data_IF_805952658780
#
_entry.id   IF_805952658780
#
_cell.length_a   1.000
_cell.length_b   1.000
_cell.length_c   1.000
_cell.angle_alpha   90.00
_cell.angle_beta   90.00
_cell.angle_gamma   90.00
#
_symmetry.space_group_name_H-M   'P 1'
#
loop_
_entity.id
_entity.type
_entity.pdbx_description
1 polymer ?
#
# COMPACT_ATOMS: atom_id res chain seq x y z
N UNK A 1 15.55 0.96 -18.74
CA UNK A 1 15.02 1.77 -17.63
C UNK A 1 13.14 1.26 -16.66
N UNK A 2 12.48 0.28 -17.71
CA UNK A 2 11.44 -0.21 -16.91
C UNK A 2 11.08 -1.49 -16.70
N UNK A 3 12.67 -2.30 -16.41
CA UNK A 3 12.67 -3.58 -15.64
C UNK A 3 13.18 -3.26 -14.40
N UNK A 4 14.22 -1.78 -14.07
CA UNK A 4 14.42 -1.16 -12.39
C UNK A 4 13.24 -0.45 -12.46
N UNK A 5 12.27 -0.31 -12.77
CA UNK A 5 10.79 0.58 -12.11
C UNK A 5 10.01 -0.70 -11.46
N UNK A 6 9.90 -1.31 -12.44
CA UNK A 6 9.36 -2.84 -11.92
C UNK A 6 9.53 -3.46 -10.84
N UNK A 7 10.96 -3.65 -10.35
CA UNK A 7 11.87 -4.11 -9.41
C UNK A 7 11.57 -3.66 -8.51
N UNK A 8 11.25 -1.84 -8.51
CA UNK A 8 11.32 -1.20 -7.00
C UNK A 8 9.94 -1.24 -6.55
N UNK A 9 8.72 -1.18 -7.41
CA UNK A 9 7.81 -1.37 -7.43
C UNK A 9 6.95 -2.42 -6.66
N UNK A 10 8.01 -3.59 -7.47
CA UNK A 10 8.31 -4.99 -6.52
C UNK A 10 8.29 -4.72 -4.91
N UNK A 11 9.29 -4.68 -4.99
CA UNK A 11 9.66 -4.62 -3.61
C UNK A 11 8.80 -3.56 -2.74
N UNK A 12 8.72 -2.33 -3.00
CA UNK A 12 7.61 -1.22 -2.34
C UNK A 12 6.16 -2.18 -1.97
N UNK A 13 5.30 -2.88 -3.01
CA UNK A 13 4.49 -4.18 -2.92
C UNK A 13 4.71 -4.79 -1.19
N UNK A 14 5.88 -5.31 -1.52
CA UNK A 14 6.28 -6.19 -0.42
C UNK A 14 6.45 -5.80 0.76
N UNK A 15 6.75 -4.53 1.09
CA UNK A 15 6.97 -3.96 2.28
C UNK A 15 5.81 -3.64 2.50
N UNK A 16 5.29 -2.78 2.16
CA UNK A 16 3.79 -2.54 2.15
C UNK A 16 2.83 -3.86 2.95
N UNK A 17 3.00 -5.36 2.08
CA UNK A 17 2.23 -6.81 2.97
C UNK A 17 2.90 -7.01 4.25
N UNK A 18 4.06 -6.60 4.08
CA UNK A 18 4.59 -7.26 5.28
C UNK A 18 4.47 -5.77 6.62
N UNK A 19 4.46 -5.01 6.46
CA UNK A 19 3.97 -4.12 7.68
C UNK A 19 3.52 -4.32 8.29
N UNK A 20 1.68 -4.44 8.23
CA UNK A 20 0.78 -4.83 9.28
C UNK A 20 1.28 -6.14 10.13
N UNK A 21 2.08 -7.19 9.69
CA UNK A 21 2.22 -8.36 10.15
C UNK A 21 3.94 -7.45 11.26
N UNK A 22 4.95 -7.05 10.70
CA UNK A 22 5.64 -6.26 11.49
C UNK A 22 5.37 -5.62 12.32
N UNK A 23 4.30 -4.96 12.21
CA UNK A 23 3.51 -3.81 13.32
C UNK A 23 3.01 -4.49 14.27
N UNK A 24 2.53 -5.89 14.01
CA UNK A 24 1.58 -6.88 15.28
C UNK A 24 3.03 -7.24 15.82
N UNK A 25 3.54 -7.57 15.58
CA UNK A 25 4.89 -7.97 16.67
C UNK A 25 5.89 -7.33 17.54
N UNK A 26 5.90 -5.79 16.48
CA UNK A 26 6.59 -4.91 17.43
C UNK A 26 5.30 -4.43 18.45
N UNK A 27 4.21 -4.24 18.53
CA UNK A 27 3.19 -4.37 19.51
C UNK A 27 3.61 -5.24 20.72
N UNK A 28 3.26 -6.24 20.20
CA UNK A 28 3.42 -7.61 21.33
C UNK A 28 4.44 -7.35 22.04
N UNK A 29 5.86 -6.95 21.25
CA UNK A 29 7.03 -6.80 21.98
C UNK A 29 7.07 -6.00 22.93
N UNK A 30 6.42 -4.78 22.79
CA UNK A 30 6.55 -3.53 23.26
C UNK A 30 5.63 -3.87 24.37
N UNK A 31 4.76 -4.60 24.41
CA UNK A 31 3.04 -4.57 25.46
C UNK A 31 3.88 -5.96 26.61
N UNK A 32 4.79 -7.01 25.80
CA UNK A 32 5.70 -7.48 26.88
C UNK A 32 6.85 -6.92 27.76
N UNK A 33 6.99 -5.71 27.54
CA UNK A 33 7.65 -5.13 28.34
C UNK A 33 9.24 -4.70 28.10
N UNK A 34 8.94 -5.01 26.20
CA UNK A 34 10.72 -4.32 25.76
C UNK A 34 10.66 -3.18 25.30
N UNK A 35 11.85 -2.66 25.83
CA UNK A 35 12.02 -1.58 24.65
C UNK A 35 12.26 -1.57 23.30
N UNK A 36 12.05 -0.19 22.73
CA UNK A 36 11.71 -0.03 21.48
C UNK A 36 13.01 -0.85 20.47
N UNK A 37 13.86 -0.58 20.83
CA UNK A 37 15.03 -0.53 19.97
C UNK A 37 15.69 -2.52 20.02
N UNK A 38 15.09 -2.52 21.22
CA UNK A 38 15.18 -4.40 21.33
C UNK A 38 13.76 -4.90 20.36
N UNK A 39 12.92 -4.19 20.83
CA UNK A 39 11.36 -4.75 20.24
C UNK A 39 11.79 -4.55 18.59
N UNK A 40 12.48 -3.91 17.74
CA UNK A 40 12.64 -3.59 16.38
C UNK A 40 13.79 -4.69 16.79
N UNK A 41 14.75 -5.01 16.99
CA UNK A 41 16.01 -6.00 16.89
C UNK A 41 15.11 -7.41 17.19
N UNK A 42 14.26 -7.96 17.94
CA UNK A 42 13.48 -9.16 17.96
C UNK A 42 12.77 -9.40 16.37
N UNK A 43 11.94 -7.97 16.03
CA UNK A 43 11.09 -7.84 15.06
C UNK A 43 12.40 -8.37 13.70
N UNK A 44 13.27 -7.67 13.64
CA UNK A 44 13.91 -7.59 12.60
C UNK A 44 14.63 -9.60 12.42
N UNK A 45 15.20 -9.46 13.78
CA UNK A 45 15.55 -11.59 13.59
C UNK A 45 14.30 -11.99 13.42
N UNK A 46 13.01 -12.20 13.73
CA UNK A 46 11.91 -13.04 13.75
C UNK A 46 11.16 -12.72 12.01
N UNK A 47 11.34 -11.62 11.74
CA UNK A 47 10.46 -11.53 10.34
C UNK A 47 11.43 -11.68 9.23
N UNK A 48 11.29 -12.33 7.94
CA UNK A 48 12.24 -12.28 6.53
C UNK A 48 11.87 -11.29 6.07
N UNK A 49 12.50 -10.88 5.13
CA UNK A 49 11.83 -10.05 3.76
C UNK A 49 12.60 -8.82 3.77
N UNK A 50 12.06 -7.79 2.53
CA UNK A 50 13.22 -6.72 2.63
C UNK A 50 12.42 -5.77 3.62
N UNK A 51 11.42 -5.36 4.15
CA UNK A 51 11.22 -5.09 5.76
C UNK A 51 12.05 -5.09 6.65
N UNK A 52 12.23 -6.14 7.02
CA UNK A 52 13.31 -6.70 8.17
C UNK A 52 14.57 -6.02 7.41
N UNK A 53 14.94 -6.27 6.17
CA UNK A 53 16.45 -6.06 6.19
C UNK A 53 16.56 -4.56 6.47
N UNK A 54 15.74 -3.49 6.27
CA UNK A 54 15.88 -2.51 6.12
C UNK A 54 15.48 -2.00 7.49
N UNK A 55 14.90 -2.28 8.44
CA UNK A 55 14.44 -2.71 9.56
C UNK A 55 16.28 -2.82 10.46
N UNK A 56 16.88 -4.01 10.19
CA UNK A 56 18.34 -4.74 10.79
C UNK A 56 19.33 -3.70 10.20
N UNK A 57 19.18 -2.88 8.89
CA UNK A 57 19.66 -1.80 8.58
C UNK A 57 19.95 -0.79 9.36
N UNK A 58 18.63 0.18 9.67
CA UNK A 58 18.25 0.99 10.65
C UNK A 58 18.98 0.64 11.97
N UNK A 59 18.63 0.12 12.73
CA UNK A 59 19.67 -0.21 13.86
C UNK A 59 21.01 -0.73 13.63
N UNK A 60 21.59 -1.17 12.69
CA UNK A 60 22.93 -0.73 12.76
C UNK A 60 23.35 0.73 12.20
N UNK A 61 22.54 1.25 11.77
CA UNK A 61 22.73 2.96 11.60
C UNK A 61 23.19 3.30 13.26
N UNK A 62 21.60 2.88 14.12
CA UNK A 62 21.66 3.23 15.41
C UNK A 62 23.34 2.79 15.78
N UNK A 63 23.31 1.74 15.95
CA UNK A 63 24.27 1.22 16.62
C UNK A 63 26.29 2.15 16.01
N UNK A 64 26.12 2.59 15.09
CA UNK A 64 27.33 3.27 14.34
C UNK A 64 26.98 4.82 15.10
N UNK A 65 25.95 5.10 16.08
CA UNK A 65 26.12 6.37 16.67
C UNK A 65 25.62 7.52 15.77
N UNK A 66 23.97 7.03 15.01
CA UNK A 66 23.77 7.90 14.28
C UNK A 66 21.94 8.01 15.32
N UNK A 67 21.69 9.04 15.39
CA UNK A 67 20.27 9.63 16.30
C UNK A 67 19.42 8.83 15.93
N UNK A 68 18.50 7.91 16.87
CA UNK A 68 17.57 7.17 16.64
C UNK A 68 16.90 7.79 15.66
N UNK A 69 16.20 9.18 16.18
CA UNK A 69 15.40 9.88 15.36
C UNK A 69 15.56 10.24 13.94
N UNK A 70 16.83 10.32 13.84
CA UNK A 70 17.42 10.40 12.09
C UNK A 70 17.05 9.15 11.52
N UNK A 71 17.50 8.22 11.87
CA UNK A 71 17.63 6.47 11.29
C UNK A 71 16.42 5.82 10.92
N UNK A 72 15.15 6.33 11.69
CA UNK A 72 14.01 6.16 11.86
C UNK A 72 13.48 6.88 10.41
N UNK A 73 13.59 8.30 10.46
CA UNK A 73 13.39 8.98 9.73
C UNK A 73 13.90 8.46 7.83
N UNK A 74 14.78 7.98 8.05
CA UNK A 74 15.53 7.44 6.82
C UNK A 74 15.14 6.38 5.88
N UNK A 75 14.69 5.25 6.89
CA UNK A 75 13.70 4.09 6.69
C UNK A 75 12.74 4.50 5.52
N UNK A 76 11.79 4.95 5.74
CA UNK A 76 10.68 5.18 4.74
C UNK A 76 11.29 6.10 3.32
N UNK A 77 12.36 6.61 3.90
CA UNK A 77 12.49 7.25 2.49
C UNK A 77 13.95 6.76 1.49
N UNK A 78 14.27 5.14 2.17
CA UNK A 78 14.92 4.30 1.78
C UNK A 78 13.97 3.41 0.77
N UNK A 79 13.10 3.09 1.62
CA UNK A 79 11.67 2.26 0.80
C UNK A 79 11.13 2.99 0.19
N UNK A 80 10.78 4.13 0.45
CA UNK A 80 9.29 5.13 -0.45
C UNK A 80 8.07 4.57 -0.31
N UNK A 81 7.88 3.78 1.03
CA UNK A 81 6.42 3.37 1.11
C UNK A 81 5.92 4.63 2.22
N UNK A 82 5.10 4.98 1.56
CA UNK A 82 4.23 6.07 2.30
C UNK A 82 3.40 5.86 4.11
N UNK A 83 2.54 4.36 3.55
CA UNK A 83 2.54 4.06 4.98
C UNK A 83 3.42 3.73 6.46
N UNK A 84 4.60 3.60 5.58
CA UNK A 84 5.65 2.99 6.93
C UNK A 84 5.73 4.75 7.19
N UNK A 85 6.33 6.20 6.41
CA UNK A 85 6.44 7.24 6.63
C UNK A 85 5.51 7.77 7.86
N UNK A 86 4.10 7.18 7.96
CA UNK A 86 3.13 7.79 8.74
C UNK A 86 3.65 7.20 9.77
N UNK A 87 3.75 6.06 10.02
CA UNK A 87 3.97 5.05 11.57
C UNK A 87 5.70 5.58 12.06
N UNK A 88 6.63 5.56 11.54
CA UNK A 88 7.32 6.38 11.59
C UNK A 88 7.58 7.53 12.43
N UNK A 89 6.88 8.58 12.03
CA UNK A 89 6.49 9.67 12.34
C UNK A 89 5.41 10.27 13.31
N UNK A 90 4.65 8.78 13.77
CA UNK A 90 3.85 8.85 14.80
C UNK A 90 4.73 8.08 16.35
N UNK A 91 6.01 7.14 15.80
CA UNK A 91 6.61 6.81 16.61
C UNK A 91 7.25 7.69 16.83
N UNK A 92 8.01 8.53 16.38
CA UNK A 92 8.85 9.67 16.31
C UNK A 92 8.32 10.71 17.76
N UNK A 93 7.13 11.11 17.27
CA UNK A 93 6.54 11.94 18.38
C UNK A 93 6.15 11.59 19.79
N UNK A 94 5.95 10.44 19.45
CA UNK A 94 5.51 10.01 20.81
C UNK A 94 6.50 9.55 21.89
N UNK A 95 7.67 9.19 21.05
CA UNK A 95 9.29 8.73 22.19
C UNK A 95 9.81 10.71 22.12
N UNK A 96 9.22 11.51 21.92
CA UNK A 96 9.39 12.87 22.63
C UNK A 96 9.31 13.30 23.35
N UNK A 97 7.62 13.01 22.98
CA UNK A 97 6.46 13.73 24.48
C UNK A 97 6.41 12.78 25.44
N UNK A 98 6.82 11.56 25.70
CA UNK A 98 7.50 10.69 26.87
C UNK A 98 5.67 9.95 27.14
N UNK A 99 4.98 9.89 25.94
CA UNK A 99 3.41 9.09 25.90
C UNK A 99 3.83 7.23 25.55
N UNK A 100 3.29 6.73 26.29
CA UNK A 100 2.84 5.11 25.81
C UNK A 100 3.16 4.83 24.58
N UNK A 101 4.02 4.35 23.99
CA UNK A 101 4.55 3.63 23.15
C UNK A 101 3.74 2.70 22.51
N UNK A 102 3.15 1.42 22.72
CA UNK A 102 2.40 0.54 23.21
C UNK A 102 1.06 1.27 22.85
N UNK A 103 0.26 2.04 23.13
CA UNK A 103 -0.68 3.10 23.02
C UNK A 103 -0.73 3.50 21.14
N UNK A 104 0.70 4.11 21.28
CA UNK A 104 0.42 4.59 19.59
C UNK A 104 0.54 3.15 18.65
N UNK A 105 1.47 2.66 19.18
CA UNK A 105 1.60 1.14 17.83
C UNK A 105 0.54 0.51 17.54
N UNK A 106 -0.47 0.04 18.18
CA UNK A 106 -1.83 -0.24 18.71
C UNK A 106 -2.63 0.30 17.50
N UNK A 107 -2.90 1.85 17.72
CA UNK A 107 -3.64 2.29 17.02
C UNK A 107 -2.71 2.56 15.56
N UNK A 108 -1.36 2.51 15.72
CA UNK A 108 -1.40 2.83 13.79
C UNK A 108 -1.62 1.39 13.79
N UNK A 109 -1.24 -0.22 13.95
CA UNK A 109 -1.37 -1.13 13.43
C UNK A 109 -3.19 -1.42 12.62
N UNK A 110 -4.00 -0.77 14.04
CA UNK A 110 -5.40 -1.03 13.83
C UNK A 110 -5.28 -0.06 12.36
N UNK A 111 -4.91 1.40 12.06
CA UNK A 111 -4.85 2.21 11.02
C UNK A 111 -4.01 1.31 10.00
N UNK A 112 -3.25 0.61 9.85
CA UNK A 112 -2.93 0.31 8.53
C UNK A 112 -3.39 -1.04 8.55
N UNK A 113 -4.11 -1.97 9.25
CA UNK A 113 -5.24 -2.94 8.68
C UNK A 113 -6.42 -2.22 8.44
N UNK A 114 -6.87 -1.26 8.13
CA UNK A 114 -8.14 -0.29 7.67
C UNK A 114 -7.51 0.30 6.73
N UNK A 115 -6.43 0.66 6.27
CA UNK A 115 -5.97 1.29 4.79
C UNK A 115 -5.98 -0.29 3.66
N UNK A 116 -5.21 -1.20 3.90
CA UNK A 116 -5.67 -2.51 3.71
C UNK A 116 -6.89 -3.03 2.86
N UNK A 117 -8.24 -2.72 4.32
CA UNK A 117 -9.26 -3.10 3.88
C UNK A 117 -9.99 -2.13 2.84
N UNK A 118 -9.53 -0.74 2.94
CA UNK A 118 -9.72 0.26 1.98
C UNK A 118 -9.48 0.18 0.68
N UNK A 119 -8.05 -0.23 0.50
CA UNK A 119 -7.24 -0.41 -0.32
C UNK A 119 -8.28 -1.67 -1.36
N UNK A 120 -8.38 -2.91 -0.89
CA UNK A 120 -9.05 -3.35 -1.46
C UNK A 120 -10.55 -3.47 -1.86
N UNK A 121 -11.30 -2.64 -1.28
CA UNK A 121 -12.51 -1.89 -1.40
C UNK A 121 -12.34 -0.83 -3.07
N UNK A 122 -11.02 0.07 -2.58
CA UNK A 122 -11.15 0.66 -4.26
C UNK A 122 -11.06 -0.18 -5.48
N UNK A 123 -10.06 -1.53 -5.17
CA UNK A 123 -10.06 -2.16 -6.07
C UNK A 123 -11.18 -3.21 -6.67
N UNK A 124 -11.93 -3.40 -5.70
CA UNK A 124 -13.72 -3.70 -6.13
C UNK A 124 -14.11 -2.68 -6.56
N UNK A 125 -14.59 -1.16 -6.46
CA UNK A 125 -15.01 -0.17 -7.04
C UNK A 125 -14.12 0.25 -8.15
N UNK A 126 -13.10 -0.71 -8.72
CA UNK A 126 -12.34 -0.40 -10.08
C UNK A 126 -13.20 -1.12 -11.06
N UNK A 127 -13.92 -2.25 -10.27
CA UNK A 127 -14.90 -3.52 -11.53
C UNK A 127 -15.59 -2.56 -12.30
N UNK A 128 -16.69 -1.90 -11.83
CA UNK A 128 -17.60 -1.75 -12.83
C UNK A 128 -17.57 -0.90 -13.76
N UNK A 129 -15.97 0.03 -14.23
CA UNK A 129 -15.57 0.46 -15.02
C UNK A 129 -14.94 -0.04 -16.18
N UNK A 130 -14.31 -1.37 -16.20
CA UNK A 130 -13.87 -2.24 -16.89
C UNK A 130 -15.47 -2.79 -17.28
N UNK A 131 -16.23 -3.38 -16.69
CA UNK A 131 -17.39 -3.99 -17.50
C UNK A 131 -18.03 -3.21 -18.62
N UNK A 132 -18.28 -1.44 -18.53
CA UNK A 132 -19.04 -0.63 -19.12
C UNK A 132 -18.32 -0.73 -20.42
N UNK A 133 -16.84 -0.72 -20.49
CA UNK A 133 -15.81 -1.03 -22.11
C UNK A 133 -16.47 -2.10 -23.10
N UNK A 134 -16.70 -3.46 -22.58
CA UNK A 134 -17.10 -4.62 -23.71
C UNK A 134 -19.02 -4.09 -23.98
N UNK A 135 -19.56 -3.86 -22.50
CA UNK A 135 -20.89 -3.07 -22.80
C UNK A 135 -21.42 -2.13 -24.07
N UNK A 136 -20.43 -0.79 -23.72
CA UNK A 136 -20.97 0.23 -25.10
C UNK A 136 -20.16 -0.78 -26.37
N UNK A 137 -19.07 -1.36 -26.63
CA UNK A 137 -18.40 -2.10 -27.56
C UNK A 137 -19.22 -2.54 -28.60
N UNK A 138 -20.43 -3.67 -27.64
CA UNK A 138 -21.08 -4.32 -28.17
C UNK A 138 -22.68 -4.07 -27.94
N UNK A 139 -23.12 -3.29 -27.53
CA UNK A 139 -24.41 -3.02 -27.46
C UNK A 139 -24.89 -1.66 -28.30
N UNK A 140 -23.93 -0.82 -28.14
CA UNK A 140 -24.05 0.50 -29.07
C UNK A 140 -23.62 -0.13 -30.95
N UNK A 141 -22.98 -1.10 -31.27
CA UNK A 141 -23.07 -0.89 -32.54
C UNK A 141 -24.51 -1.91 -32.85
N UNK A 142 -24.80 -2.90 -31.94
CA UNK A 142 -26.46 -3.42 -31.79
C UNK A 142 -27.11 -2.64 -32.34
N UNK A 143 -27.13 -1.23 -31.20
CA UNK A 143 -28.43 -0.31 -31.33
C UNK A 143 -28.42 0.55 -32.65
N UNK A 144 -26.77 0.47 -33.48
CA UNK A 144 -26.48 1.34 -34.49
C UNK A 144 -27.22 0.53 -35.78
N UNK A 145 -27.06 -0.75 -35.81
CA UNK A 145 -27.55 -1.63 -36.96
C UNK A 145 -29.33 -1.86 -36.45
N UNK A 146 -29.73 -1.73 -35.05
CA UNK A 146 -31.24 -2.03 -35.55
C UNK A 146 -31.88 -1.08 -35.69
N UNK A 147 -31.43 0.92 -35.11
CA UNK A 147 -32.03 1.89 -35.64
C UNK A 147 -31.94 2.26 -37.31
N UNK A 148 -30.51 2.21 -37.57
CA UNK A 148 -30.18 2.29 -38.81
C UNK A 148 -30.34 1.58 -40.08
N UNK A 149 -30.46 0.42 -39.53
CA UNK A 149 -31.38 -0.67 -40.96
C UNK A 149 -32.34 -0.99 -41.69
N UNK A 150 -33.33 -0.23 -40.77
CA UNK A 150 -34.80 -0.47 -41.28
C UNK A 150 -34.63 1.20 -42.32
N UNK A 151 -33.92 2.13 -41.68
CA UNK A 151 -33.93 3.34 -42.10
C UNK A 151 -33.34 3.36 -43.79
N UNK A 152 -31.89 2.45 -43.61
CA UNK A 152 -31.03 2.40 -44.74
C UNK A 152 -31.65 1.70 -45.57
N UNK A 153 -32.66 0.81 -45.35
CA UNK A 153 -33.23 -0.07 -46.53
C UNK A 153 -34.86 0.91 -46.94
N UNK A 154 -35.09 1.84 -46.49
CA UNK A 154 -36.44 2.56 -46.55
C UNK A 154 -35.82 4.12 -47.71
N UNK A 155 -34.77 4.43 -47.35
CA UNK A 155 -33.83 5.43 -48.67
C UNK A 155 -33.62 4.42 -49.47
N UNK A 156 -33.00 3.45 -49.73
CA UNK A 156 -32.69 2.80 -50.40
C UNK A 156 -34.15 1.99 -51.86
N UNK A 157 -35.09 1.98 -51.01
CA UNK A 157 -36.28 1.31 -51.80
C UNK A 157 -36.63 3.27 -52.25
N UNK A 158 -36.46 4.35 -51.92
CA UNK A 158 -36.94 5.34 -52.58
C UNK A 158 -36.09 5.98 -53.40
N UNK A 159 -34.78 5.61 -53.67
CA UNK A 159 -33.78 6.03 -55.06
C UNK A 159 -34.19 4.91 -55.65
N UNK A 160 -34.90 3.83 -55.99
CA UNK A 160 -34.95 2.81 -56.82
C UNK A 160 -36.18 2.89 -57.10
N UNK A 161 -36.71 3.92 -57.16
CA UNK A 161 -38.59 3.82 -57.47
C UNK A 161 -37.88 5.51 -58.77
#
# INVERSE_FOLDING_TARGET
MFLLAKRATRRKDRIRKELPYVMDLLTISVEAGLGFDAALAEVSHRTSGPLADEIAQTLMEIRLGRSRVDALKDLPERTGVQELRNVVSAIIHVSKSGGSLAKVLRVQAASVRNKRKQHAEEMAMKAPVKIIFPLVLFIFPAIFVVVLGPIGMEVMKLFNQ
#
